data_IF_059059292478
#
_entry.id   IF_059059292478
#
_cell.length_a   1.000
_cell.length_b   1.000
_cell.length_c   1.000
_cell.angle_alpha   90.00
_cell.angle_beta   90.00
_cell.angle_gamma   90.00
#
_symmetry.space_group_name_H-M   'P 1'
#
loop_
_entity.id
_entity.type
_entity.pdbx_description
1 polymer ?
#
# COMPACT_ATOMS: atom_id res chain seq x y z
N UNK A 1 8.19 -0.07 -11.86
CA UNK A 1 8.55 -2.12 -12.22
C UNK A 1 8.46 -2.80 -11.41
N UNK A 2 7.62 -2.70 -10.43
CA UNK A 2 6.71 -3.78 -9.57
C UNK A 2 7.61 -4.96 -9.07
N UNK A 3 8.77 -4.56 -8.64
CA UNK A 3 9.78 -6.03 -8.21
C UNK A 3 9.60 -6.42 -6.95
N UNK A 4 8.50 -6.11 -6.10
CA UNK A 4 8.15 -6.83 -4.96
C UNK A 4 6.79 -6.83 -4.76
N UNK A 5 6.07 -7.42 -6.07
CA UNK A 5 4.48 -7.16 -6.35
C UNK A 5 4.06 -8.89 -5.61
N UNK A 6 4.86 -9.64 -5.69
CA UNK A 6 5.01 -11.02 -4.97
C UNK A 6 4.58 -10.86 -3.38
N UNK A 7 5.40 -9.77 -2.52
CA UNK A 7 4.87 -9.85 -1.37
C UNK A 7 3.49 -9.20 -1.22
N UNK A 8 2.91 -9.14 -1.77
CA UNK A 8 1.26 -8.88 -1.48
C UNK A 8 0.03 -9.87 -1.71
N UNK A 9 0.75 -10.65 -1.20
CA UNK A 9 -0.42 -12.19 -1.59
C UNK A 9 -1.74 -11.85 -0.93
N UNK A 10 -2.69 -10.73 -0.77
CA UNK A 10 -3.53 -10.89 0.22
C UNK A 10 -4.71 -10.43 -1.02
N UNK A 11 -6.01 -11.38 -0.77
CA UNK A 11 -6.99 -11.49 -2.11
C UNK A 11 -7.76 -10.12 -1.86
N UNK A 12 -8.48 -10.16 -2.59
CA UNK A 12 -9.59 -8.04 -2.71
C UNK A 12 -11.02 -8.93 -1.44
N UNK A 13 -10.87 -10.03 -1.02
CA UNK A 13 -12.11 -10.51 0.10
C UNK A 13 -11.39 -10.99 1.40
N UNK A 14 -11.44 -9.49 1.66
CA UNK A 14 -10.49 -9.26 2.85
C UNK A 14 -11.80 -8.62 4.01
N UNK A 15 -11.30 -8.08 5.15
CA UNK A 15 -11.93 -6.84 5.71
C UNK A 15 -12.34 -5.71 4.95
N UNK A 16 -13.73 -5.33 4.99
CA UNK A 16 -14.40 -4.14 4.27
C UNK A 16 -13.36 -3.15 4.84
N UNK A 17 -12.73 -2.45 5.76
CA UNK A 17 -11.63 -1.54 5.76
C UNK A 17 -10.24 -1.74 4.96
N UNK A 18 -10.15 -2.48 4.58
CA UNK A 18 -8.80 -2.82 3.84
C UNK A 18 -7.39 -2.89 4.62
N UNK A 19 -7.95 -2.97 6.20
CA UNK A 19 -6.65 -3.47 7.02
C UNK A 19 -5.68 -4.30 7.08
N UNK A 20 -6.24 -5.31 6.34
CA UNK A 20 -5.09 -6.28 6.19
C UNK A 20 -3.95 -5.63 5.04
N UNK A 21 -4.39 -5.39 3.49
CA UNK A 21 -3.81 -4.61 2.97
C UNK A 21 -2.40 -3.25 3.21
N UNK A 22 -3.43 -2.62 3.92
CA UNK A 22 -2.76 -1.75 4.95
C UNK A 22 -1.81 -2.43 5.54
N UNK A 23 -1.79 -3.29 6.36
CA UNK A 23 -0.38 -3.84 7.01
C UNK A 23 0.47 -4.50 6.44
N UNK A 24 0.18 -5.25 5.54
CA UNK A 24 0.45 -6.02 4.54
C UNK A 24 2.11 -5.07 3.96
N UNK A 25 1.46 -4.25 3.50
CA UNK A 25 2.41 -2.38 3.03
C UNK A 25 3.34 -2.13 4.09
N UNK A 26 2.32 -2.01 5.26
CA UNK A 26 3.53 -1.61 6.19
C UNK A 26 4.53 -2.35 6.29
N UNK A 27 4.13 -3.80 6.31
CA UNK A 27 5.24 -4.97 7.39
C UNK A 27 6.38 -4.96 5.87
N UNK A 28 5.82 -4.68 4.48
CA UNK A 28 6.83 -5.13 3.15
C UNK A 28 7.95 -4.18 3.71
N UNK A 29 7.24 -2.68 3.71
CA UNK A 29 8.16 -1.60 3.66
C UNK A 29 9.12 -1.50 5.06
N UNK A 30 8.21 -2.57 6.34
CA UNK A 30 9.15 -2.20 7.73
C UNK A 30 10.54 -3.49 7.26
N UNK A 31 10.14 -4.56 6.51
CA UNK A 31 11.21 -5.70 6.14
C UNK A 31 11.96 -5.07 5.27
N UNK A 32 11.51 -4.44 4.38
CA UNK A 32 12.41 -4.08 2.98
C UNK A 32 13.68 -2.91 4.00
N UNK A 33 13.20 -2.20 4.75
CA UNK A 33 13.87 -1.16 4.98
C UNK A 33 14.85 -1.61 6.33
N UNK A 34 14.38 -3.05 7.15
CA UNK A 34 15.82 -4.18 7.90
C UNK A 34 16.86 -4.59 6.74
N UNK A 35 16.27 -5.25 5.24
CA UNK A 35 17.28 -5.07 4.67
C UNK A 35 18.16 -4.32 3.64
N UNK A 36 17.86 -2.96 4.47
CA UNK A 36 18.75 -1.97 3.42
C UNK A 36 19.47 -1.27 4.32
N UNK A 37 19.44 -1.62 5.80
CA UNK A 37 20.37 -1.30 6.76
C UNK A 37 19.46 -1.83 8.12
N UNK A 38 20.27 -3.06 8.55
CA UNK A 38 19.77 -3.97 9.77
C UNK A 38 20.04 -3.25 11.39
N UNK A 39 20.88 -1.95 11.14
CA UNK A 39 21.24 -1.35 12.63
C UNK A 39 19.61 -0.03 12.85
N UNK A 40 19.01 -0.34 11.58
CA UNK A 40 17.83 0.87 12.43
C UNK A 40 16.62 -0.23 11.79
N UNK A 41 16.02 -0.49 12.63
CA UNK A 41 14.72 -1.45 12.16
C UNK A 41 13.60 -0.29 12.45
N UNK A 42 13.03 -0.41 11.54
CA UNK A 42 11.34 0.19 11.53
C UNK A 42 10.17 -0.62 11.58
N UNK A 43 9.61 -0.29 13.00
CA UNK A 43 8.05 -1.01 13.22
C UNK A 43 6.88 -0.55 12.27
N UNK A 44 6.14 -1.75 11.89
CA UNK A 44 5.13 -1.69 10.43
C UNK A 44 3.90 -0.16 11.14
N UNK A 45 3.36 0.04 12.52
CA UNK A 45 2.64 0.43 13.10
C UNK A 45 3.20 1.92 13.20
N UNK A 46 4.26 2.08 14.68
CA UNK A 46 4.57 3.13 15.22
C UNK A 46 6.00 4.09 14.61
N UNK A 47 6.39 3.36 13.35
CA UNK A 47 7.07 4.12 12.36
C UNK A 47 6.27 4.44 10.93
N UNK A 48 6.19 3.16 10.21
CA UNK A 48 5.62 3.10 8.69
C UNK A 48 4.31 3.86 8.75
N UNK A 49 3.29 3.16 9.26
CA UNK A 49 1.43 3.78 9.75
C UNK A 49 1.68 5.13 10.80
N UNK A 50 2.43 5.90 10.85
CA UNK A 50 2.81 6.60 11.52
C UNK A 50 1.50 8.17 11.70
N UNK A 51 0.95 8.45 12.53
CA UNK A 51 -0.36 9.13 12.29
C UNK A 51 -0.96 8.68 11.27
N UNK A 52 -1.35 7.53 10.85
CA UNK A 52 -2.01 7.24 10.02
C UNK A 52 -3.30 6.22 10.84
N UNK A 53 -4.34 5.98 9.62
CA UNK A 53 -5.50 4.85 10.27
C UNK A 53 -5.72 4.11 8.40
N UNK A 54 -6.22 3.06 9.37
CA UNK A 54 -6.70 2.02 7.74
C UNK A 54 -7.94 3.03 7.10
N UNK A 55 -8.37 3.39 8.08
CA UNK A 55 -9.82 4.38 7.81
C UNK A 55 -10.17 5.57 6.85
N UNK A 56 -8.40 5.96 7.09
CA UNK A 56 -8.68 7.10 5.50
C UNK A 56 -7.07 6.74 4.66
N UNK A 57 -6.23 6.06 5.20
CA UNK A 57 -5.28 5.24 4.19
C UNK A 57 -5.74 4.75 3.39
N UNK A 58 -6.49 3.85 3.17
CA UNK A 58 -7.42 2.96 2.38
C UNK A 58 -8.00 3.55 2.02
N UNK A 59 -9.19 4.03 1.86
CA UNK A 59 -9.71 5.02 0.85
C UNK A 59 -9.03 5.97 0.21
N UNK A 60 -8.00 6.77 0.62
CA UNK A 60 -7.14 7.43 -0.08
C UNK A 60 -6.43 6.92 -0.97
N UNK A 61 -5.50 5.97 -0.76
CA UNK A 61 -5.31 5.17 -1.86
C UNK A 61 -6.02 4.70 -3.10
N UNK A 62 -7.10 4.47 -2.79
CA UNK A 62 -8.60 3.96 -3.56
C UNK A 62 -8.64 5.13 -4.50
N UNK A 63 -9.04 6.02 -4.29
CA UNK A 63 -8.90 7.57 -4.96
C UNK A 63 -7.62 7.66 -6.23
N UNK A 64 -6.89 7.50 -5.16
CA UNK A 64 -5.39 7.92 -5.95
C UNK A 64 -5.33 6.90 -7.02
N UNK A 65 -5.46 5.49 -6.87
CA UNK A 65 -5.93 4.37 -8.11
C UNK A 65 -6.90 4.45 -8.88
N UNK A 66 -7.80 5.34 -8.80
CA UNK A 66 -9.24 5.27 -9.50
C UNK A 66 -8.86 6.84 -10.61
N UNK A 67 -7.93 8.08 -9.85
CA UNK A 67 -7.54 8.90 -11.04
C UNK A 67 -6.57 8.42 -11.83
N UNK A 68 -5.90 7.48 -11.20
CA UNK A 68 -4.75 6.88 -12.13
C UNK A 68 -5.16 6.23 -13.48
N UNK A 69 -6.08 5.17 -13.14
CA UNK A 69 -6.51 4.36 -14.26
C UNK A 69 -7.44 5.41 -15.41
N UNK A 70 -8.15 6.14 -14.32
CA UNK A 70 -9.16 7.57 -15.62
C UNK A 70 -8.38 7.98 -16.15
N UNK A 71 -7.21 8.85 -15.52
CA UNK A 71 -6.56 10.14 -16.62
C UNK A 71 -5.73 9.27 -17.57
N UNK A 72 -5.14 7.68 -17.42
CA UNK A 72 -3.91 7.42 -17.68
C UNK A 72 -4.24 6.34 -19.05
N UNK A 73 -5.95 5.80 -18.87
CA UNK A 73 -6.03 4.48 -19.49
C UNK A 73 -7.30 5.02 -19.99
N UNK A 74 -8.27 5.05 -19.30
CA UNK A 74 -9.67 5.29 -19.64
C UNK A 74 -9.74 6.80 -20.92
N UNK A 75 -9.34 7.83 -20.24
CA UNK A 75 -9.65 9.29 -21.13
C UNK A 75 -9.03 9.00 -22.47
N UNK A 76 -7.64 8.15 -22.38
CA UNK A 76 -6.81 8.52 -23.95
C UNK A 76 -7.26 7.20 -24.58
N UNK A 77 -8.18 6.58 -24.39
CA UNK A 77 -9.13 5.61 -24.94
C UNK A 77 -10.24 6.15 -25.29
N UNK A 78 -11.01 6.96 -24.93
CA UNK A 78 -11.92 7.79 -26.03
C UNK A 78 -11.77 8.88 -27.11
N UNK A 79 -10.57 8.65 -26.73
CA UNK A 79 -9.84 10.11 -27.78
C UNK A 79 -9.60 8.88 -29.44
#
# INVERSE_FOLDING_TARGET
DGKWNDEFPLTVFQTGSGTQTNMNVNEVIAHRAKQLDENNPLHPNDDVNRGQSTNDTFPTAMHICAYFEITKRVIPALD
#
